data_IF_373581051748
#
_entry.id   IF_373581051748
#
_cell.length_a   1.000
_cell.length_b   1.000
_cell.length_c   1.000
_cell.angle_alpha   90.00
_cell.angle_beta   90.00
_cell.angle_gamma   90.00
#
_symmetry.space_group_name_H-M   'P 1'
#
loop_
_entity.id
_entity.type
_entity.pdbx_description
1 polymer ?
#
# COMPACT_ATOMS: atom_id res chain seq x y z
N UNK A 1 5.49 7.72 -25.19
CA UNK A 1 6.94 7.61 -25.10
C UNK A 1 7.47 8.25 -23.94
N UNK A 2 7.30 9.66 -24.61
CA UNK A 2 8.13 10.68 -23.81
C UNK A 2 7.45 11.34 -22.59
N UNK A 3 6.12 10.81 -22.05
CA UNK A 3 6.22 10.95 -20.72
C UNK A 3 6.25 9.39 -19.84
N UNK A 4 6.02 8.55 -20.37
CA UNK A 4 6.58 7.28 -19.88
C UNK A 4 8.11 7.76 -19.85
N UNK A 5 8.61 7.77 -20.33
CA UNK A 5 9.97 7.50 -20.35
C UNK A 5 10.67 8.89 -18.89
N UNK A 6 10.13 9.66 -18.75
CA UNK A 6 9.83 10.92 -18.10
C UNK A 6 9.53 10.25 -16.59
N UNK A 7 8.44 9.68 -16.58
CA UNK A 7 7.84 9.16 -14.94
C UNK A 7 8.85 7.83 -14.53
N UNK A 8 9.67 7.12 -15.54
CA UNK A 8 10.11 6.15 -15.48
C UNK A 8 11.97 6.90 -14.84
N UNK A 9 11.47 7.77 -14.98
CA UNK A 9 13.03 8.74 -14.83
C UNK A 9 12.82 9.51 -13.41
N UNK A 10 11.51 9.74 -13.03
CA UNK A 10 11.26 10.36 -11.99
C UNK A 10 11.91 9.71 -10.54
N UNK A 11 12.52 10.05 -9.55
CA UNK A 11 12.57 9.54 -8.06
C UNK A 11 11.80 9.99 -7.40
N UNK A 12 10.64 10.64 -7.80
CA UNK A 12 9.50 10.22 -6.59
C UNK A 12 8.98 9.04 -6.66
N UNK A 13 9.06 8.44 -8.35
CA UNK A 13 7.87 7.35 -8.64
C UNK A 13 8.61 6.06 -8.45
N UNK A 14 10.41 6.24 -8.64
CA UNK A 14 11.26 5.06 -8.73
C UNK A 14 11.96 5.33 -8.36
N UNK A 15 12.38 5.21 -6.06
CA UNK A 15 13.26 5.57 -5.92
C UNK A 15 15.06 4.97 -6.32
N UNK A 16 15.96 5.17 -6.42
CA UNK A 16 17.26 5.18 -6.96
C UNK A 16 17.90 4.04 -6.97
N UNK A 17 17.53 3.45 -5.75
CA UNK A 17 17.57 2.14 -4.91
C UNK A 17 16.72 0.95 -5.54
N UNK A 18 15.89 1.25 -6.56
CA UNK A 18 14.69 0.32 -6.96
C UNK A 18 15.63 -0.31 -8.22
N UNK A 19 15.20 -1.62 -8.34
CA UNK A 19 15.76 -2.36 -9.54
C UNK A 19 15.69 -2.36 -11.24
N UNK A 20 14.46 -1.89 -11.48
CA UNK A 20 13.91 -0.94 -12.39
C UNK A 20 14.19 0.17 -12.72
N UNK A 21 15.29 0.76 -11.78
CA UNK A 21 15.69 2.63 -11.82
C UNK A 21 17.06 2.15 -12.50
N UNK A 22 17.48 1.01 -12.57
CA UNK A 22 19.06 0.33 -13.07
C UNK A 22 18.93 -0.32 -14.38
N UNK A 23 17.95 -1.06 -14.28
CA UNK A 23 17.82 -1.85 -15.50
C UNK A 23 17.44 -1.01 -16.78
N UNK A 24 18.11 -0.82 -17.59
CA UNK A 24 17.76 0.06 -18.95
C UNK A 24 16.70 -0.93 -20.11
N UNK A 25 17.28 -2.44 -19.70
CA UNK A 25 16.67 -3.45 -20.43
C UNK A 25 14.67 -3.45 -20.06
N UNK A 26 14.60 -3.39 -18.86
CA UNK A 26 12.91 -3.62 -18.51
C UNK A 26 13.05 -2.35 -18.31
N UNK A 27 12.39 -0.80 -18.44
CA UNK A 27 12.49 0.40 -18.54
C UNK A 27 12.18 0.74 -19.98
N UNK A 28 13.20 0.24 -21.04
CA UNK A 28 13.14 0.11 -22.00
C UNK A 28 12.09 -0.70 -22.89
N UNK A 29 11.97 -1.84 -22.10
CA UNK A 29 10.44 -2.60 -22.66
C UNK A 29 9.26 -2.18 -21.98
N UNK A 30 9.20 -1.39 -21.03
CA UNK A 30 8.13 -1.45 -20.26
C UNK A 30 7.30 -0.49 -20.70
N UNK A 31 8.85 0.98 -21.53
CA UNK A 31 8.15 1.93 -22.48
C UNK A 31 7.14 1.75 -23.57
N UNK A 32 7.76 0.82 -24.08
CA UNK A 32 7.32 -0.32 -25.49
C UNK A 32 5.49 -0.59 -25.30
N UNK A 33 6.11 -1.46 -24.25
CA UNK A 33 4.63 -2.08 -24.03
C UNK A 33 3.68 -1.14 -23.56
N UNK A 34 3.60 -0.18 -23.05
CA UNK A 34 2.80 0.90 -22.72
C UNK A 34 2.68 1.68 -23.84
N UNK A 35 3.63 1.70 -24.41
CA UNK A 35 3.70 3.28 -25.92
C UNK A 35 2.15 2.54 -26.21
N UNK A 36 2.53 0.73 -26.31
CA UNK A 36 1.69 0.03 -27.44
C UNK A 36 0.01 0.17 -27.08
N UNK A 37 0.06 -0.03 -25.49
CA UNK A 37 -1.21 -0.18 -24.88
C UNK A 37 -1.74 1.03 -25.13
N UNK A 38 -1.43 2.31 -24.85
CA UNK A 38 -1.83 3.70 -25.25
C UNK A 38 -2.39 3.79 -26.38
N UNK A 39 -1.28 3.37 -27.10
CA UNK A 39 -2.09 3.52 -28.86
C UNK A 39 -3.16 2.93 -29.03
N UNK A 40 -3.45 1.78 -28.87
CA UNK A 40 -4.85 0.88 -28.92
C UNK A 40 -5.66 1.23 -27.99
N UNK A 41 -5.36 1.89 -26.63
CA UNK A 41 -6.85 2.53 -26.03
C UNK A 41 -7.36 3.85 -26.75
N UNK A 42 -6.75 4.17 -27.47
CA UNK A 42 -6.42 5.79 -28.14
C UNK A 42 -7.28 5.26 -29.81
N UNK A 43 -6.95 4.08 -30.51
CA UNK A 43 -7.80 3.99 -31.37
C UNK A 43 -8.56 2.92 -31.36
N UNK A 44 -9.08 2.26 -30.08
CA UNK A 44 -10.69 1.55 -29.61
C UNK A 44 -11.68 2.86 -30.14
N UNK A 45 -12.71 2.35 -31.27
CA UNK A 45 -13.66 3.49 -31.15
C UNK A 45 -14.16 3.16 -30.05
N UNK A 46 -14.84 4.55 -29.48
CA UNK A 46 -15.47 4.92 -28.08
C UNK A 46 -17.00 3.75 -28.13
N UNK A 47 -16.84 2.65 -27.26
CA UNK A 47 -17.80 1.85 -27.37
C UNK A 47 -18.24 2.55 -26.22
N UNK A 48 -19.63 2.39 -26.44
CA UNK A 48 -21.18 3.44 -25.93
C UNK A 48 -20.82 3.51 -24.51
N UNK A 49 -20.48 4.49 -23.81
CA UNK A 49 -20.26 4.73 -22.21
C UNK A 49 -19.02 4.52 -21.62
N UNK A 50 -17.76 3.82 -22.03
CA UNK A 50 -16.45 3.60 -21.47
C UNK A 50 -15.62 4.57 -22.26
N UNK A 51 -14.81 5.89 -21.13
CA UNK A 51 -13.64 6.48 -21.88
C UNK A 51 -12.49 5.15 -21.73
N UNK A 52 -11.94 5.00 -22.21
CA UNK A 52 -10.04 4.76 -22.03
C UNK A 52 -9.45 5.36 -20.60
N UNK A 53 -9.19 4.70 -19.60
CA UNK A 53 -8.51 4.89 -18.49
C UNK A 53 -7.67 5.95 -19.25
N UNK A 54 -7.18 7.34 -18.24
CA UNK A 54 -6.02 7.74 -18.31
C UNK A 54 -4.31 7.57 -18.21
N UNK A 55 -3.61 7.84 -18.73
CA UNK A 55 -2.69 7.25 -18.18
C UNK A 55 -2.13 7.87 -17.17
N UNK A 56 -2.11 6.86 -15.90
CA UNK A 56 -1.21 7.25 -15.06
C UNK A 56 0.17 6.43 -14.66
N UNK A 57 1.38 7.62 -13.81
CA UNK A 57 2.15 6.97 -13.70
C UNK A 57 2.94 5.54 -13.38
N UNK A 58 1.62 5.08 -11.99
CA UNK A 58 1.91 3.72 -11.59
C UNK A 58 1.55 2.50 -12.09
N UNK A 59 1.36 2.82 -13.96
CA UNK A 59 1.36 1.92 -14.73
C UNK A 59 2.23 1.57 -14.92
N UNK A 60 3.37 2.54 -15.29
CA UNK A 60 5.06 2.33 -15.76
C UNK A 60 5.73 1.39 -14.44
N UNK A 61 4.63 1.33 -13.31
CA UNK A 61 5.82 0.34 -12.53
C UNK A 61 5.40 -0.72 -12.59
N UNK A 62 3.46 -1.12 -12.81
CA UNK A 62 2.88 -2.15 -13.12
C UNK A 62 3.67 -3.15 -14.43
N UNK A 63 3.96 -2.45 -15.42
CA UNK A 63 4.35 -2.32 -16.39
C UNK A 63 5.68 -2.91 -16.89
N UNK A 64 6.74 -2.26 -15.42
CA UNK A 64 8.45 -2.72 -15.06
C UNK A 64 8.35 -4.16 -14.34
N UNK A 65 7.27 -4.23 -13.61
CA UNK A 65 7.18 -5.67 -12.69
C UNK A 65 6.70 -6.72 -13.93
N UNK A 66 6.06 -6.40 -14.66
CA UNK A 66 5.62 -7.74 -15.62
C UNK A 66 6.57 -8.23 -16.56
N UNK A 67 7.21 -7.08 -17.23
CA UNK A 67 8.55 -6.97 -18.26
C UNK A 67 9.70 -7.84 -17.46
N UNK A 68 9.74 -7.73 -16.01
CA UNK A 68 10.75 -8.18 -14.86
C UNK A 68 10.95 -9.95 -14.84
N UNK A 69 9.64 -10.10 -14.31
CA UNK A 69 9.11 -11.18 -14.62
C UNK A 69 9.15 -12.40 -15.50
N UNK A 70 8.90 -11.99 -16.80
CA UNK A 70 8.99 -12.80 -18.21
C UNK A 70 10.45 -12.64 -18.40
N UNK A 71 11.18 -11.78 -18.12
CA UNK A 71 12.78 -11.72 -18.70
C UNK A 71 13.73 -12.62 -17.36
N UNK A 72 12.98 -12.57 -16.38
CA UNK A 72 13.50 -13.66 -15.18
C UNK A 72 13.18 -15.32 -15.52
N UNK A 73 11.71 -15.29 -16.34
CA UNK A 73 11.28 -17.08 -16.55
C UNK A 73 12.19 -17.46 -17.33
N UNK A 74 12.67 -16.56 -18.11
CA UNK A 74 13.51 -16.98 -19.56
C UNK A 74 15.07 -17.15 -19.56
N UNK A 75 15.55 -16.80 -17.98
CA UNK A 75 17.04 -16.79 -17.70
C UNK A 75 17.49 -18.15 -16.88
N UNK A 76 16.47 -18.88 -16.65
CA UNK A 76 16.49 -20.44 -16.28
C UNK A 76 16.83 -21.63 -17.09
N UNK A 77 16.56 -20.98 -18.10
CA UNK A 77 16.76 -21.59 -19.72
C UNK A 77 18.65 -21.36 -20.38
N UNK A 78 19.64 -22.15 -19.96
CA UNK A 78 20.10 -22.11 -21.02
C UNK A 78 20.24 -21.00 -22.27
N UNK A 79 19.67 -20.52 -22.16
CA UNK A 79 18.86 -19.48 -23.63
C UNK A 79 19.90 -18.06 -23.74
N UNK A 80 20.69 -17.92 -22.81
CA UNK A 80 21.50 -16.29 -23.13
C UNK A 80 21.74 -16.14 -24.65
N UNK A 81 22.16 -17.22 -25.42
CA UNK A 81 22.60 -17.52 -26.83
C UNK A 81 21.35 -16.69 -27.90
N UNK A 82 20.06 -16.78 -27.45
CA UNK A 82 18.45 -16.59 -27.89
C UNK A 82 18.48 -15.03 -27.54
N UNK A 83 18.88 -13.83 -27.00
CA UNK A 83 17.94 -13.38 -26.61
C UNK A 83 17.93 -12.11 -27.53
N UNK A 84 18.24 -12.28 -28.58
CA UNK A 84 18.03 -11.27 -29.65
C UNK A 84 16.73 -11.18 -30.07
N UNK A 85 16.71 -12.42 -30.38
CA UNK A 85 15.25 -13.43 -31.65
C UNK A 85 13.80 -13.36 -30.97
N UNK A 86 13.53 -13.82 -29.99
CA UNK A 86 12.46 -13.90 -29.48
C UNK A 86 12.31 -12.49 -27.92
N UNK A 87 12.35 -11.77 -28.80
CA UNK A 87 12.09 -10.22 -27.77
C UNK A 87 10.60 -9.60 -28.54
N UNK A 88 10.40 -9.89 -29.47
CA UNK A 88 8.80 -9.41 -29.80
C UNK A 88 7.70 -10.42 -28.93
N UNK A 89 7.94 -11.58 -28.64
CA UNK A 89 7.13 -12.33 -27.90
C UNK A 89 6.93 -11.61 -26.75
N UNK A 90 8.37 -12.03 -25.91
CA UNK A 90 8.08 -11.21 -24.82
C UNK A 90 7.35 -9.98 -24.55
N UNK A 91 7.45 -9.07 -25.00
CA UNK A 91 6.80 -7.69 -25.09
C UNK A 91 5.40 -7.88 -25.59
N UNK A 92 4.84 -8.49 -26.54
CA UNK A 92 3.51 -9.06 -26.87
C UNK A 92 3.03 -9.76 -25.15
N UNK A 93 3.53 -10.89 -24.58
CA UNK A 93 3.08 -11.33 -23.56
C UNK A 93 2.79 -10.03 -22.19
N UNK A 94 3.84 -9.47 -22.08
CA UNK A 94 3.97 -8.39 -21.47
C UNK A 94 2.54 -7.08 -21.44
N UNK A 95 2.38 -7.22 -23.05
CA UNK A 95 1.24 -6.03 -23.69
C UNK A 95 -0.04 -6.70 -23.01
N UNK A 96 -0.31 -8.15 -22.99
CA UNK A 96 -1.32 -8.86 -22.82
C UNK A 96 -1.72 -9.12 -21.44
N UNK A 97 -0.70 -9.20 -20.37
CA UNK A 97 -0.89 -9.09 -19.34
C UNK A 97 -1.12 -8.13 -18.36
N UNK A 98 -0.54 -6.60 -18.91
CA UNK A 98 -0.61 -5.40 -18.40
C UNK A 98 -2.08 -5.20 -18.84
N UNK A 99 -2.86 -5.47 -20.08
CA UNK A 99 -3.72 -5.41 -20.60
C UNK A 99 -4.85 -5.67 -19.59
N UNK A 100 -4.36 -7.01 -19.53
CA UNK A 100 -5.52 -7.96 -18.51
C UNK A 100 -6.01 -7.48 -17.42
N UNK A 101 -4.32 -6.86 -16.85
CA UNK A 101 -4.27 -6.13 -15.27
C UNK A 101 -5.07 -4.81 -15.62
N UNK A 102 -4.77 -4.07 -15.91
CA UNK A 102 -5.42 -2.98 -16.04
C UNK A 102 -6.61 -2.58 -16.55
N UNK A 103 -7.24 -4.00 -17.45
CA UNK A 103 -8.99 -3.68 -17.48
C UNK A 103 -9.69 -4.26 -16.12
N UNK A 104 -8.99 -5.48 -15.39
CA UNK A 104 -9.47 -5.03 -13.85
C UNK A 104 -9.14 -4.31 -13.00
N UNK A 105 -8.11 -3.51 -13.16
CA UNK A 105 -7.69 -2.35 -11.93
C UNK A 105 -8.42 -1.11 -12.81
N UNK A 106 -9.35 -1.17 -13.95
CA UNK A 106 -9.72 -0.03 -14.89
C UNK A 106 -10.78 0.96 -14.12
N UNK A 107 -11.40 0.24 -12.66
CA UNK A 107 -12.14 1.21 -11.68
C UNK A 107 -10.98 2.04 -10.64
N UNK A 108 -9.84 1.53 -10.73
CA UNK A 108 -8.96 2.43 -9.65
C UNK A 108 -8.55 3.82 -10.40
N UNK A 109 -8.57 3.95 -11.58
CA UNK A 109 -7.14 4.66 -11.78
C UNK A 109 -8.71 6.14 -12.44
N UNK A 110 -8.83 7.44 -12.25
CA UNK A 110 -9.43 8.31 -13.01
C UNK A 110 -9.54 8.37 -14.36
N UNK A 111 -10.51 8.22 -14.92
CA UNK A 111 -11.19 8.43 -16.23
C UNK A 111 -11.13 9.54 -16.79
N UNK A 112 -10.99 10.42 -15.50
CA UNK A 112 -10.42 12.25 -16.34
C UNK A 112 -9.14 12.36 -16.65
N UNK A 113 -8.43 13.11 -17.47
CA UNK A 113 -6.96 13.48 -17.20
C UNK A 113 -6.98 14.26 -16.44
N UNK A 114 -5.93 14.74 -15.95
CA UNK A 114 -5.38 15.81 -15.02
C UNK A 114 -5.98 16.76 -15.64
N UNK A 115 -6.07 17.99 -15.13
CA UNK A 115 -6.90 19.29 -15.04
C UNK A 115 -5.15 19.47 -15.61
N UNK A 116 -5.28 20.28 -17.13
CA UNK A 116 -3.91 20.86 -17.75
C UNK A 116 -3.52 22.26 -16.75
N UNK A 117 -1.69 22.08 -16.91
CA UNK A 117 -1.69 23.00 -16.11
C UNK A 117 -2.08 24.89 -15.87
N UNK A 118 -2.15 25.30 -14.87
CA UNK A 118 -2.75 26.61 -14.91
C UNK A 118 -2.18 27.46 -16.09
N UNK A 119 -2.17 27.82 -17.40
CA UNK A 119 -2.26 28.83 -18.28
C UNK A 119 -1.89 29.91 -17.44
N UNK A 120 -0.01 30.00 -17.49
CA UNK A 120 0.15 30.87 -16.76
C UNK A 120 1.16 30.81 -15.72
N UNK A 121 1.66 29.60 -15.09
CA UNK A 121 2.55 28.65 -14.12
C UNK A 121 3.55 28.67 -15.31
N UNK A 122 4.67 29.71 -15.34
CA UNK A 122 5.82 29.57 -15.85
C UNK A 122 6.95 28.43 -14.82
N UNK A 123 7.29 27.42 -15.96
CA UNK A 123 8.22 26.33 -15.34
C UNK A 123 9.12 27.78 -14.60
N UNK A 124 8.98 26.58 -13.17
CA UNK A 124 10.67 26.97 -12.53
C UNK A 124 11.76 27.37 -13.26
N UNK A 125 12.29 28.66 -13.43
CA UNK A 125 13.72 28.65 -13.82
C UNK A 125 14.54 28.05 -13.47
N UNK A 126 15.25 27.11 -13.95
CA UNK A 126 16.53 26.12 -13.56
C UNK A 126 17.13 27.64 -13.20
N UNK A 127 17.73 27.87 -11.64
CA UNK A 127 19.01 27.86 -11.05
C UNK A 127 20.24 27.83 -11.50
N UNK A 128 20.98 28.61 -12.71
CA UNK A 128 22.25 28.13 -13.02
C UNK A 128 23.51 27.86 -11.52
N UNK A 129 23.54 26.83 -11.91
CA UNK A 129 24.63 27.02 -10.54
C UNK A 129 25.51 28.27 -10.30
N UNK A 130 26.08 28.94 -9.89
CA UNK A 130 27.06 29.78 -9.21
C UNK A 130 28.28 29.36 -9.85
N UNK A 131 28.85 30.09 -11.04
CA UNK A 131 29.91 30.11 -11.44
C UNK A 131 31.29 30.67 -10.29
N UNK A 132 32.13 30.36 -10.14
CA UNK A 132 33.19 30.41 -9.01
C UNK A 132 33.63 32.10 -9.84
N UNK A 133 33.45 32.51 -8.96
CA UNK A 133 34.28 34.21 -8.60
C UNK A 133 35.93 34.47 -8.31
N UNK A 134 36.63 34.63 -9.75
CA UNK A 134 37.74 35.32 -9.35
C UNK A 134 37.26 36.65 -9.60
N UNK A 135 38.41 37.93 -8.43
CA UNK A 135 38.35 38.96 -8.68
C UNK A 135 39.71 39.69 -9.62
N UNK A 136 39.56 40.95 -9.15
CA UNK A 136 39.02 42.06 -9.61
C UNK A 136 39.39 43.18 -10.13
N UNK A 137 38.72 44.17 -10.78
CA UNK A 137 39.45 45.67 -11.50
C UNK A 137 38.34 46.03 -12.12
N UNK A 138 38.30 47.67 -11.15
CA UNK A 138 37.69 49.12 -12.19
C UNK A 138 36.26 49.23 -11.83
N UNK A 139 36.02 50.13 -10.90
CA UNK A 139 35.59 51.60 -11.01
C UNK A 139 34.59 51.85 -12.39
N UNK A 140 33.12 51.84 -12.39
CA UNK A 140 32.66 52.61 -12.83
C UNK A 140 30.82 52.96 -12.30
N UNK A 141 30.48 53.86 -11.83
CA UNK A 141 29.23 53.85 -11.43
C UNK A 141 28.48 54.24 -12.18
N UNK A 142 26.84 53.46 -11.38
CA UNK A 142 25.69 53.70 -12.58
C UNK A 142 24.49 53.63 -11.01
N UNK A 143 23.89 54.71 -11.13
CA UNK A 143 22.25 54.67 -10.72
C UNK A 143 21.32 53.82 -10.35
N UNK A 144 20.87 53.71 -9.08
CA UNK A 144 20.26 52.85 -8.46
C UNK A 144 18.75 53.31 -9.33
N UNK A 145 18.00 52.49 -9.99
CA UNK A 145 16.39 52.67 -10.36
C UNK A 145 15.25 52.48 -9.04
N UNK A 146 14.33 53.78 -8.96
CA UNK A 146 13.45 53.92 -7.69
C UNK A 146 12.47 52.46 -7.79
N UNK A 147 12.00 52.08 -6.84
CA UNK A 147 10.99 51.30 -6.54
C UNK A 147 9.59 51.38 -7.28
N UNK A 148 8.89 50.57 -7.84
CA UNK A 148 7.31 50.05 -8.62
C UNK A 148 6.51 50.50 -7.15
N UNK A 149 5.46 50.97 -7.67
CA UNK A 149 3.99 51.83 -6.92
C UNK A 149 2.98 49.98 -6.78
N UNK A 150 2.94 50.24 -5.86
CA UNK A 150 2.01 49.54 -5.24
C UNK A 150 0.63 49.00 -6.07
N UNK A 151 0.42 48.04 -6.56
CA UNK A 151 -1.25 47.56 -7.67
C UNK A 151 -1.95 47.56 -6.06
N UNK A 152 -2.99 48.20 -6.47
CA UNK A 152 -4.47 48.18 -5.92
C UNK A 152 -4.77 46.79 -5.78
N UNK A 153 -5.66 46.30 -5.03
CA UNK A 153 -6.53 45.43 -5.09
C UNK A 153 -7.81 45.95 -5.75
N UNK A 154 -8.34 44.94 -6.73
CA UNK A 154 -9.72 45.31 -7.79
C UNK A 154 -10.04 43.77 -7.48
N UNK A 155 -11.32 44.18 -6.63
CA UNK A 155 -11.79 42.74 -6.20
C UNK A 155 -13.03 42.96 -6.91
N UNK A 156 -13.48 41.62 -7.59
CA UNK A 156 -14.53 42.18 -8.58
C UNK A 156 -14.50 40.94 -10.05
N UNK A 157 -14.75 39.48 -9.03
CA UNK A 157 -15.17 38.57 -9.88
C UNK A 157 -16.39 38.19 -9.55
N UNK A 158 -17.57 38.04 -9.97
CA UNK A 158 -18.88 37.39 -10.46
C UNK A 158 -18.95 35.82 -9.27
N UNK A 159 -19.78 35.16 -8.63
CA UNK A 159 -20.17 34.32 -8.10
C UNK A 159 -20.46 33.41 -9.36
N UNK A 160 -19.58 32.36 -10.01
CA UNK A 160 -19.28 31.15 -10.97
C UNK A 160 -20.54 30.21 -10.21
N UNK A 161 -21.73 30.24 -10.48
CA UNK A 161 -22.52 29.03 -10.40
C UNK A 161 -21.94 27.72 -10.56
N UNK A 162 -21.44 27.11 -9.62
CA UNK A 162 -20.44 25.82 -9.19
C UNK A 162 -22.18 24.40 -9.70
N UNK A 163 -21.84 24.20 -10.77
CA UNK A 163 -22.27 22.68 -11.35
C UNK A 163 -22.10 21.88 -10.37
N UNK A 164 -22.77 20.94 -10.14
CA UNK A 164 -22.43 20.51 -9.28
C UNK A 164 -21.69 18.81 -10.32
N UNK A 165 -20.57 18.96 -9.69
CA UNK A 165 -19.99 18.10 -10.73
C UNK A 165 -20.09 16.66 -10.12
N UNK A 166 -20.56 15.57 -11.06
CA UNK A 166 -20.62 13.89 -10.89
C UNK A 166 -19.45 13.68 -10.64
N UNK A 167 -19.62 13.34 -9.08
CA UNK A 167 -18.64 12.62 -8.55
C UNK A 167 -18.21 11.13 -9.55
N UNK A 168 -17.22 11.22 -10.40
CA UNK A 168 -16.53 10.02 -11.04
C UNK A 168 -16.84 8.64 -9.97
N UNK A 169 -17.58 7.61 -11.30
CA UNK A 169 -17.29 6.18 -10.16
C UNK A 169 -16.32 5.55 -9.68
N UNK A 170 -15.15 6.01 -10.45
CA UNK A 170 -13.59 5.29 -10.04
C UNK A 170 -13.54 6.17 -8.85
N UNK A 171 -13.54 6.79 -8.56
CA UNK A 171 -13.16 7.65 -6.94
C UNK A 171 -13.64 6.89 -5.55
N UNK A 172 -15.30 6.87 -6.10
CA UNK A 172 -15.67 6.47 -5.26
C UNK A 172 -15.09 4.45 -5.08
N UNK A 173 -14.48 3.79 -6.03
CA UNK A 173 -14.42 2.42 -5.91
C UNK A 173 -13.29 2.37 -4.89
N UNK A 174 -11.61 3.32 -4.98
CA UNK A 174 -10.37 2.99 -4.69
C UNK A 174 -10.73 3.74 -2.94
N UNK A 175 -12.33 4.81 -3.02
CA UNK A 175 -12.51 5.03 -1.11
C UNK A 175 -13.03 3.82 -0.82
N UNK A 176 -13.78 3.19 -0.97
CA UNK A 176 -13.78 1.95 -0.59
C UNK A 176 -13.32 0.64 -0.06
N UNK A 177 -11.78 0.27 -0.99
CA UNK A 177 -10.75 -0.22 -0.42
C UNK A 177 -9.92 0.72 0.52
N UNK A 178 -9.58 1.96 0.33
CA UNK A 178 -8.85 2.21 1.39
C UNK A 178 -9.41 2.61 2.44
N UNK A 179 -10.89 2.52 2.41
CA UNK A 179 -11.77 2.76 4.11
C UNK A 179 -12.07 1.27 4.51
N UNK A 180 -12.48 0.27 3.81
CA UNK A 180 -11.94 -1.23 4.20
C UNK A 180 -10.85 -1.51 4.39
N UNK A 181 -9.42 -0.77 4.11
CA UNK A 181 -8.23 -1.20 5.04
C UNK A 181 -7.98 -0.03 6.20
N UNK A 182 -8.71 0.74 6.42
CA UNK A 182 -9.24 2.09 7.57
C UNK A 182 -9.74 1.10 8.80
N UNK A 183 -10.92 0.47 7.72
CA UNK A 183 -11.37 -0.18 9.02
C UNK A 183 -10.83 -1.23 9.71
N UNK A 184 -10.07 -2.19 8.71
CA UNK A 184 -9.58 -2.96 8.96
C UNK A 184 -8.23 -2.54 10.08
N UNK A 185 -7.10 -1.95 9.59
CA UNK A 185 -6.70 -1.37 10.85
C UNK A 185 -6.60 -0.99 12.07
N UNK A 186 -8.08 -0.05 11.69
CA UNK A 186 -8.89 0.12 13.73
C UNK A 186 -8.92 -0.85 14.10
N UNK A 187 -9.62 -1.97 13.50
CA UNK A 187 -9.98 -3.47 14.38
C UNK A 187 -8.36 -4.22 14.55
N UNK A 188 -7.35 -4.17 13.86
CA UNK A 188 -6.00 -4.80 14.28
C UNK A 188 -5.44 -4.37 15.01
N UNK A 189 -5.27 -2.69 15.06
CA UNK A 189 -4.54 -2.09 16.05
C UNK A 189 -4.70 -0.92 15.85
N UNK A 190 -6.28 -0.47 17.04
CA UNK A 190 -6.46 1.16 17.25
C UNK A 190 -5.61 2.00 17.66
N UNK A 191 -4.36 1.62 18.62
CA UNK A 191 -3.78 2.17 18.82
C UNK A 191 -2.53 3.23 17.63
N UNK A 192 -2.20 1.94 16.69
CA UNK A 192 -1.44 2.59 15.57
C UNK A 192 -2.35 3.33 14.40
N UNK A 193 -3.80 2.76 14.63
CA UNK A 193 -4.84 3.63 13.57
C UNK A 193 -4.55 5.24 14.40
N UNK A 194 -5.08 5.35 15.51
CA UNK A 194 -5.23 6.61 16.19
C UNK A 194 -4.13 7.49 15.70
N UNK A 195 -2.89 6.86 16.12
CA UNK A 195 -1.83 7.27 16.24
C UNK A 195 -1.09 7.92 14.43
N UNK A 196 -1.29 7.07 13.27
CA UNK A 196 -1.53 7.27 12.35
C UNK A 196 -2.28 8.59 11.98
N UNK A 197 -3.51 8.36 12.15
CA UNK A 197 -5.00 9.49 11.89
C UNK A 197 -3.92 11.23 12.90
N UNK A 198 -3.55 10.86 13.77
CA UNK A 198 -3.61 12.27 14.92
C UNK A 198 -2.04 12.71 14.43
N UNK A 199 -1.01 11.86 13.93
CA UNK A 199 0.42 12.67 13.69
C UNK A 199 0.34 12.73 12.42
N UNK A 200 -0.68 12.53 11.25
CA UNK A 200 -0.43 12.55 9.86
C UNK A 200 -0.81 13.29 9.42
N UNK A 201 -2.03 13.57 10.43
CA UNK A 201 -3.22 14.63 10.40
C UNK A 201 -3.96 14.72 8.58
N UNK A 202 -3.87 13.36 8.29
CA UNK A 202 -4.53 13.02 6.94
C UNK A 202 -5.12 11.40 7.03
N UNK A 203 -5.90 11.38 6.42
CA UNK A 203 -6.90 9.65 6.12
C UNK A 203 -5.93 9.01 5.36
N UNK A 204 -5.78 7.98 5.56
CA UNK A 204 -4.92 6.67 5.28
C UNK A 204 -5.72 6.71 3.82
N UNK A 205 -6.61 6.82 3.48
CA UNK A 205 -7.11 7.19 1.48
C UNK A 205 -6.10 8.37 0.80
N UNK A 206 -5.51 9.22 1.41
CA UNK A 206 -5.02 10.42 1.01
C UNK A 206 -3.73 9.58 0.71
N UNK A 207 -2.71 9.12 1.53
CA UNK A 207 -1.50 8.65 1.33
C UNK A 207 -1.80 7.57 0.89
N UNK A 208 -1.73 6.20 1.58
CA UNK A 208 -2.08 4.67 0.83
C UNK A 208 -2.80 4.95 -0.28
N UNK A 209 -3.44 5.47 -1.51
CA UNK A 209 -3.41 5.55 -2.62
C UNK A 209 -2.49 5.00 -3.69
N UNK A 210 -1.60 5.84 -3.29
CA UNK A 210 -0.55 5.28 -4.61
C UNK A 210 0.57 3.70 -4.40
N UNK A 211 -0.21 3.46 -2.77
CA UNK A 211 0.41 2.03 -2.99
C UNK A 211 -0.40 0.75 -3.86
N UNK A 212 -1.72 1.16 -3.24
CA UNK A 212 -3.05 0.66 -3.83
C UNK A 212 -2.61 0.47 -5.51
N UNK A 213 -3.13 1.49 -6.01
CA UNK A 213 -2.74 1.84 -7.53
C UNK A 213 -1.69 1.33 -8.11
N UNK A 214 -0.16 0.99 -7.65
CA UNK A 214 0.58 0.34 -7.81
C UNK A 214 0.88 -1.17 -7.46
N UNK A 215 0.19 -1.56 -6.84
CA UNK A 215 0.15 -2.54 -6.08
C UNK A 215 1.35 -3.26 -5.29
N UNK A 216 1.26 -2.26 -4.80
CA UNK A 216 2.88 -2.19 -3.34
C UNK A 216 4.11 -2.05 -4.19
N UNK A 217 4.31 -2.21 -4.89
CA UNK A 217 5.61 -1.99 -6.54
C UNK A 217 6.36 -0.64 -5.86
N UNK A 218 5.85 -0.09 -5.58
CA UNK A 218 6.51 1.03 -4.58
C UNK A 218 7.03 1.14 -3.44
N UNK A 219 6.24 0.31 -2.54
CA UNK A 219 6.77 0.26 -1.54
C UNK A 219 7.63 -0.92 -1.12
N UNK A 220 7.77 -2.07 -2.03
CA UNK A 220 8.14 -3.46 -1.60
C UNK A 220 9.54 -3.76 -3.01
N UNK A 221 10.47 -4.44 -2.63
CA UNK A 221 11.33 -4.73 -3.57
C UNK A 221 10.73 -5.61 -4.05
N UNK A 222 11.52 -5.99 -5.53
CA UNK A 222 10.53 -6.38 -6.24
C UNK A 222 10.28 -8.15 -6.39
N UNK A 223 11.21 -8.59 -5.75
CA UNK A 223 11.16 -10.10 -5.27
C UNK A 223 9.86 -10.25 -4.32
N UNK A 224 9.44 -9.29 -3.28
CA UNK A 224 8.39 -9.14 -2.89
C UNK A 224 7.12 -9.02 -3.32
N UNK A 225 7.24 -8.32 -4.40
CA UNK A 225 6.45 -7.96 -5.31
C UNK A 225 5.67 -9.04 -5.64
N UNK A 226 6.76 -9.57 -6.37
CA UNK A 226 6.33 -10.81 -7.24
C UNK A 226 5.78 -12.25 -6.50
N UNK A 227 5.95 -11.83 -5.20
CA UNK A 227 5.42 -13.19 -4.14
C UNK A 227 4.02 -12.64 -3.63
N UNK A 228 3.90 -11.24 -3.17
CA UNK A 228 2.56 -10.89 -3.07
C UNK A 228 1.58 -10.68 -4.02
N UNK A 229 2.34 -10.46 -5.24
CA UNK A 229 1.22 -10.81 -6.66
C UNK A 229 0.81 -12.05 -7.24
N UNK A 230 1.35 -13.21 -6.60
CA UNK A 230 0.73 -14.86 -6.42
C UNK A 230 0.05 -14.86 -5.36
N UNK A 231 0.30 -13.86 -4.50
CA UNK A 231 -0.69 -14.54 -3.51
C UNK A 231 -2.25 -13.44 -3.46
N UNK A 232 -1.96 -12.35 -4.02
CA UNK A 232 -2.91 -11.38 -4.79
C UNK A 232 -4.16 -12.04 -5.81
N UNK A 233 -3.16 -12.38 -7.09
CA UNK A 233 -4.17 -13.15 -8.11
C UNK A 233 -4.68 -14.56 -7.80
N UNK A 234 -3.95 -14.97 -6.90
CA UNK A 234 -4.84 -16.42 -5.98
C UNK A 234 -5.69 -16.34 -5.80
N UNK A 235 -6.12 -14.87 -4.83
CA UNK A 235 -7.50 -14.61 -4.02
C UNK A 235 -8.60 -14.41 -4.96
N UNK A 236 -7.96 -13.68 -6.13
CA UNK A 236 -9.02 -12.99 -7.09
C UNK A 236 -9.78 -13.84 -8.27
N UNK A 237 -10.87 -14.52 -7.99
CA UNK A 237 -11.25 -15.54 -8.97
C UNK A 237 -11.39 -15.30 -10.34
N UNK A 238 -10.67 -16.31 -10.99
CA UNK A 238 -10.76 -15.64 -12.20
C UNK A 238 -12.06 -15.23 -13.02
N UNK A 239 -12.93 -15.63 -12.33
CA UNK A 239 -14.37 -15.00 -12.88
C UNK A 239 -14.92 -13.47 -12.20
N UNK A 240 -13.99 -13.04 -11.21
CA UNK A 240 -14.30 -11.84 -10.74
C UNK A 240 -13.98 -10.75 -12.19
N UNK A 241 -15.11 -9.65 -11.72
CA UNK A 241 -15.62 -8.74 -13.31
C UNK A 241 -14.60 -7.73 -13.32
N UNK A 242 -14.10 -7.19 -12.12
CA UNK A 242 -13.24 -6.01 -11.71
C UNK A 242 -12.82 -6.38 -10.61
N UNK A 243 -11.35 -5.90 -10.43
CA UNK A 243 -10.78 -6.24 -9.34
C UNK A 243 -10.54 -5.82 -8.32
N UNK A 244 -11.93 -4.87 -8.03
CA UNK A 244 -12.20 -4.20 -6.79
C UNK A 244 -13.04 -5.13 -6.06
N UNK A 245 -14.36 -6.05 -6.87
CA UNK A 245 -14.84 -7.33 -6.29
C UNK A 245 -14.40 -8.42 -6.44
N UNK A 246 -12.99 -8.48 -6.54
CA UNK A 246 -12.51 -9.59 -6.30
C UNK A 246 -11.56 -9.43 -5.46
N UNK A 247 -11.17 -8.43 -4.70
CA UNK A 247 -10.09 -7.93 -3.79
C UNK A 247 -10.70 -7.43 -2.79
N UNK A 248 -11.92 -7.27 -2.47
CA UNK A 248 -11.73 -6.94 -1.18
C UNK A 248 -11.13 -7.47 0.14
N UNK A 249 -10.93 -9.06 0.06
CA UNK A 249 -10.54 -9.33 0.97
C UNK A 249 -8.87 -9.87 0.93
N UNK A 250 -8.07 -9.13 -0.33
CA UNK A 250 -7.01 -9.39 -0.16
C UNK A 250 -5.87 -7.64 -0.21
N UNK A 251 -6.87 -7.04 -1.18
CA UNK A 251 -6.04 -5.91 -1.16
C UNK A 251 -6.01 -4.90 0.74
N UNK A 252 -6.92 -4.97 1.79
CA UNK A 252 -7.30 -4.24 2.55
C UNK A 252 -6.32 -5.25 3.86
N UNK A 253 -6.02 -6.34 3.53
CA UNK A 253 -5.46 -7.11 4.57
C UNK A 253 -3.98 -7.03 4.17
N UNK A 254 -3.30 -6.74 3.35
CA UNK A 254 -2.06 -6.35 2.65
C UNK A 254 -1.52 -4.67 3.01
N UNK A 255 -2.63 -3.87 3.37
CA UNK A 255 -2.40 -2.78 2.90
C UNK A 255 -2.21 -2.69 4.44
N UNK A 256 -2.44 -3.30 5.44
CA UNK A 256 -2.54 -3.14 7.01
C UNK A 256 -1.75 -3.96 7.27
N UNK A 257 -1.20 -4.78 6.54
CA UNK A 257 0.27 -5.85 6.55
C UNK A 257 1.43 -4.99 6.94
N UNK A 258 1.25 -3.93 5.22
CA UNK A 258 2.28 -3.32 5.20
C UNK A 258 2.64 -1.83 6.34
N UNK A 259 1.45 -1.34 6.70
CA UNK A 259 1.21 -0.30 7.83
C UNK A 259 1.85 -1.28 9.09
N UNK A 260 2.07 -2.45 9.04
CA UNK A 260 2.26 -2.83 10.73
C UNK A 260 3.61 -2.98 10.78
N UNK A 261 3.92 -3.04 9.13
CA UNK A 261 5.50 -3.65 9.00
C UNK A 261 6.22 -2.20 9.74
N UNK A 262 5.69 -1.11 9.10
CA UNK A 262 6.41 0.25 9.50
C UNK A 262 6.04 0.73 10.91
N UNK A 263 5.42 -0.08 11.98
CA UNK A 263 5.09 0.28 13.26
C UNK A 263 5.95 0.82 14.13
N UNK A 264 7.10 0.28 14.08
CA UNK A 264 8.61 0.56 14.87
C UNK A 264 8.92 2.46 14.48
N UNK A 265 9.23 1.91 13.01
CA UNK A 265 9.53 3.57 12.33
C UNK A 265 8.34 4.59 12.46
N UNK A 266 7.10 4.70 12.65
CA UNK A 266 5.68 5.33 13.00
C UNK A 266 6.04 5.58 14.39
N UNK A 267 6.27 4.82 15.50
CA UNK A 267 5.92 5.12 16.59
C UNK A 267 7.23 6.09 16.89
N UNK A 268 8.47 5.81 16.23
CA UNK A 268 9.84 6.38 16.81
C UNK A 268 10.05 8.08 15.70
N UNK A 269 8.70 8.20 15.29
CA UNK A 269 8.52 9.44 14.70
C UNK A 269 7.62 10.70 15.26
N UNK A 270 8.66 11.90 15.67
CA UNK A 270 8.06 12.97 16.93
C UNK A 270 7.29 13.59 15.79
N UNK A 271 7.49 14.12 14.37
CA UNK A 271 6.67 14.49 13.59
C UNK A 271 5.81 13.76 12.43
N UNK A 272 5.23 14.87 11.65
CA UNK A 272 4.02 14.25 10.77
C UNK A 272 5.02 14.03 9.21
N UNK A 273 6.34 15.16 9.06
CA UNK A 273 7.24 14.60 8.04
C UNK A 273 7.97 13.50 8.38
N UNK A 274 8.39 13.05 9.45
CA UNK A 274 9.82 12.52 10.26
C UNK A 274 8.43 11.16 9.33
N UNK A 275 6.96 11.41 9.82
CA UNK A 275 6.59 9.22 9.89
C UNK A 275 5.78 9.70 8.26
N UNK A 276 5.65 10.63 7.58
CA UNK A 276 5.84 10.43 5.98
C UNK A 276 7.28 9.54 5.96
N UNK A 277 8.34 10.12 6.35
CA UNK A 277 9.49 9.31 5.73
C UNK A 277 9.90 8.20 6.42
N UNK A 278 8.99 7.76 7.37
CA UNK A 278 9.00 6.60 7.90
C UNK A 278 8.08 5.37 7.11
N UNK A 279 6.89 6.43 6.29
CA UNK A 279 5.95 5.08 5.34
C UNK A 279 6.70 5.29 3.85
N UNK A 280 8.26 6.02 3.56
CA UNK A 280 8.91 5.80 2.43
C UNK A 280 9.29 4.03 2.24
N UNK A 281 9.79 3.75 1.06
CA UNK A 281 9.68 2.44 0.51
C UNK A 281 10.33 1.84 1.68
N UNK A 282 9.76 0.24 1.74
CA UNK A 282 10.36 -0.76 2.97
C UNK A 282 11.65 -1.19 2.57
N UNK A 283 12.76 -0.65 2.17
CA UNK A 283 13.84 -1.00 1.79
C UNK A 283 14.46 -2.05 3.09
N UNK A 284 13.52 -1.88 4.16
CA UNK A 284 14.50 -2.52 4.91
C UNK A 284 13.56 -2.91 6.36
N UNK A 285 12.35 -3.78 5.77
CA UNK A 285 11.41 -4.05 6.33
C UNK A 285 12.02 -5.49 6.44
N UNK A 286 11.30 -6.45 7.38
CA UNK A 286 11.53 -7.57 7.76
C UNK A 286 10.95 -8.46 6.68
N UNK A 287 11.70 -10.23 6.66
CA UNK A 287 11.40 -10.57 5.46
C UNK A 287 10.51 -10.70 4.58
N UNK A 288 10.32 -10.80 3.22
CA UNK A 288 9.48 -10.90 2.16
C UNK A 288 7.74 -11.74 2.87
N UNK A 289 8.60 -13.10 3.53
CA UNK A 289 8.00 -14.09 3.94
C UNK A 289 7.16 -13.62 5.12
N UNK A 290 7.43 -12.65 5.97
CA UNK A 290 6.60 -12.47 6.99
C UNK A 290 5.76 -11.41 6.81
N UNK A 291 6.12 -10.64 6.04
CA UNK A 291 4.76 -9.78 5.24
C UNK A 291 3.44 -10.41 4.40
N UNK A 292 3.88 -11.58 3.68
CA UNK A 292 3.32 -12.22 3.17
C UNK A 292 2.58 -13.26 4.17
N UNK A 293 3.41 -13.72 5.08
CA UNK A 293 2.55 -14.55 6.33
C UNK A 293 1.45 -13.37 7.22
N UNK A 294 1.79 -12.22 7.78
CA UNK A 294 1.10 -11.42 8.24
C UNK A 294 -0.44 -10.88 7.29
N UNK A 295 0.15 -11.01 5.69
CA UNK A 295 -0.96 -10.85 4.95
C UNK A 295 -2.30 -12.06 5.20
N UNK A 296 -2.09 -12.85 4.94
CA UNK A 296 -2.43 -14.41 5.24
C UNK A 296 -3.40 -14.50 6.46
N UNK A 297 -2.47 -14.05 7.79
CA UNK A 297 -2.97 -14.22 9.41
C UNK A 297 -3.87 -12.81 8.89
N UNK A 298 -4.24 -11.65 8.28
CA UNK A 298 -5.23 -10.94 8.45
C UNK A 298 -6.59 -11.04 7.39
N UNK A 299 -6.13 -11.94 6.38
CA UNK A 299 -7.11 -12.57 5.78
C UNK A 299 -8.20 -13.56 6.54
N UNK A 300 -7.29 -14.30 6.83
CA UNK A 300 -8.60 -15.64 7.80
C UNK A 300 -7.31 -15.50 9.15
N UNK A 301 -7.64 -15.46 10.44
CA UNK A 301 -6.96 -15.44 11.43
C UNK A 301 -7.42 -17.45 11.72
N UNK A 302 -8.00 -18.07 11.13
CA UNK A 302 -8.53 -19.14 11.27
C UNK A 302 -7.15 -20.15 10.33
N UNK A 303 -6.84 -19.49 9.67
CA UNK A 303 -5.77 -20.24 8.95
C UNK A 303 -4.34 -20.87 9.39
N UNK A 304 -3.83 -20.36 10.41
CA UNK A 304 -3.21 -21.35 11.50
C UNK A 304 -3.34 -22.35 11.67
N UNK A 305 -3.43 -23.26 10.76
CA UNK A 305 -3.82 -24.48 10.70
C UNK A 305 -2.74 -25.96 10.68
N UNK A 306 -1.77 -25.44 11.90
CA UNK A 306 -1.44 -26.31 12.68
C UNK A 306 -0.87 -25.83 14.44
N UNK A 307 -1.39 -26.39 15.66
CA UNK A 307 -0.55 -25.94 16.55
C UNK A 307 1.28 -25.62 16.58
N UNK A 308 1.89 -26.88 15.41
CA UNK A 308 3.26 -26.74 15.23
C UNK A 308 3.79 -25.61 14.16
N UNK A 309 3.14 -25.73 13.69
CA UNK A 309 3.84 -24.19 12.35
C UNK A 309 2.89 -23.19 13.30
N UNK A 310 2.73 -22.87 14.05
CA UNK A 310 2.39 -21.80 15.08
C UNK A 310 3.45 -21.37 15.94
N UNK A 311 3.94 -22.68 17.04
CA UNK A 311 4.93 -22.57 17.34
C UNK A 311 6.40 -21.66 17.10
N UNK A 312 6.78 -22.70 15.52
CA UNK A 312 7.60 -22.52 15.17
C UNK A 312 7.79 -20.99 14.41
N UNK A 313 6.59 -20.24 13.99
CA UNK A 313 6.47 -18.97 13.36
C UNK A 313 6.27 -18.05 14.69
N UNK A 314 5.64 -18.11 15.93
CA UNK A 314 6.10 -17.89 16.88
C UNK A 314 7.08 -17.28 17.54
N UNK A 315 8.15 -17.94 17.39
CA UNK A 315 9.87 -18.27 17.61
C UNK A 315 10.31 -17.41 16.58
N UNK A 316 10.16 -17.35 14.98
CA UNK A 316 10.60 -17.28 14.01
C UNK A 316 10.33 -15.59 13.70
N UNK A 317 9.25 -15.12 14.19
CA UNK A 317 8.42 -13.79 13.58
C UNK A 317 8.74 -13.06 14.77
N UNK A 318 8.53 -13.08 15.77
CA UNK A 318 8.12 -12.58 17.44
C UNK A 318 7.07 -11.99 17.52
N UNK A 319 6.22 -12.56 17.00
CA UNK A 319 5.04 -12.63 17.39
C UNK A 319 3.99 -12.81 18.40
N UNK A 320 4.16 -11.58 19.30
CA UNK A 320 3.56 -12.17 20.66
C UNK A 320 1.84 -12.59 20.73
N UNK A 321 1.61 -12.98 19.58
CA UNK A 321 -0.22 -13.27 19.64
C UNK A 321 -0.60 -15.00 19.55
N UNK A 322 -0.36 -15.49 20.68
CA UNK A 322 -0.96 -16.77 20.92
C UNK A 322 -2.12 -17.46 21.01
N UNK A 323 -2.85 -18.11 19.37
CA UNK A 323 -3.85 -18.40 19.12
C UNK A 323 -4.57 -19.67 20.17
N UNK A 324 -5.21 -19.73 20.92
CA UNK A 324 -5.73 -21.14 22.15
C UNK A 324 -6.96 -21.24 21.42
N UNK A 325 -7.09 -22.86 20.67
CA UNK A 325 -8.35 -23.32 20.71
C UNK A 325 -8.47 -24.26 22.07
N UNK A 326 -9.80 -23.78 22.31
CA UNK A 326 -10.79 -24.56 23.53
C UNK A 326 -11.72 -25.75 22.81
N UNK A 327 -11.87 -26.89 23.64
CA UNK A 327 -12.91 -27.99 23.12
C UNK A 327 -13.99 -27.11 23.75
N UNK A 328 -15.31 -27.69 23.69
CA UNK A 328 -16.34 -27.53 23.90
C UNK A 328 -16.28 -27.43 25.91
N UNK A 329 -17.20 -26.36 26.60
CA UNK A 329 -16.77 -26.36 27.73
C UNK A 329 -16.24 -25.16 28.31
N UNK A 330 -16.52 -25.06 29.57
CA UNK A 330 -15.96 -23.79 30.85
C UNK A 330 -14.31 -23.93 30.43
N UNK A 331 -14.11 -22.31 30.24
CA UNK A 331 -12.49 -22.41 30.23
C UNK A 331 -11.67 -22.48 31.69
N UNK A 332 -12.32 -22.10 32.59
CA UNK A 332 -11.75 -21.87 34.19
C UNK A 332 -10.98 -20.68 34.28
N UNK A 333 -11.32 -20.00 33.79
CA UNK A 333 -10.09 -18.39 33.69
C UNK A 333 -11.19 -17.47 34.51
N UNK A 334 -10.42 -16.89 35.07
CA UNK A 334 -10.44 -15.67 35.98
C UNK A 334 -10.12 -14.81 35.12
N UNK A 335 -10.68 -13.18 34.71
CA UNK A 335 -10.68 -11.85 34.05
C UNK A 335 -10.64 -10.99 34.63
N UNK A 336 -9.51 -10.12 34.66
CA UNK A 336 -9.60 -8.84 35.45
C UNK A 336 -9.59 -7.81 34.08
N UNK A 337 -9.82 -6.18 34.39
CA UNK A 337 -9.37 -5.40 33.70
C UNK A 337 -8.22 -4.85 34.04
N UNK A 338 -7.22 -4.22 32.70
CA UNK A 338 -6.16 -3.94 33.17
C UNK A 338 -6.26 -2.39 31.94
N UNK A 339 -5.32 -1.72 31.85
CA UNK A 339 -5.04 -0.58 31.18
C UNK A 339 -4.96 -0.84 29.77
N UNK A 340 -4.83 -2.14 29.42
CA UNK A 340 -4.38 -1.96 28.33
C UNK A 340 -5.90 -3.45 28.02
N UNK A 341 -6.86 -3.40 28.38
CA UNK A 341 -7.58 -5.17 27.77
C UNK A 341 -7.99 -5.72 29.73
N UNK A 342 -8.69 -7.01 28.78
CA UNK A 342 -8.90 -7.79 29.94
C UNK A 342 -7.75 -8.85 30.06
N UNK A 343 -7.19 -9.40 31.64
CA UNK A 343 -6.23 -10.00 31.78
C UNK A 343 -6.59 -11.18 32.12
N UNK A 344 -6.10 -12.64 31.93
CA UNK A 344 -6.06 -13.39 32.46
C UNK A 344 -5.02 -13.49 34.25
N UNK A 345 -6.94 -13.30 35.13
CA UNK A 345 -6.10 -12.97 36.95
C UNK A 345 -5.84 -14.32 37.71
N UNK A 346 -6.51 -15.22 37.41
CA UNK A 346 -6.59 -16.40 37.95
C UNK A 346 -7.25 -17.84 37.50
N UNK A 347 -6.93 -18.88 37.31
CA UNK A 347 -7.65 -19.98 37.20
C UNK A 347 -8.77 -20.33 38.04
N UNK A 348 -9.61 -21.04 37.25
CA UNK A 348 -10.95 -21.52 38.14
C UNK A 348 -10.88 -23.00 38.12
N UNK A 349 -11.02 -24.06 39.05
CA UNK A 349 -10.63 -25.48 39.03
C UNK A 349 -12.33 -25.89 38.89
N UNK A 350 -12.44 -27.00 38.52
CA UNK A 350 -13.71 -28.24 38.57
C UNK A 350 -14.06 -28.01 40.50
N UNK A 351 -15.47 -28.75 40.19
CA UNK A 351 -15.88 -28.93 41.50
C UNK A 351 -14.63 -30.46 42.21
N UNK A 352 -14.20 -30.82 41.54
CA UNK A 352 -13.40 -31.88 41.63
C UNK A 352 -11.78 -31.80 41.59
N UNK A 353 -11.22 -29.75 41.73
CA UNK A 353 -10.47 -29.65 41.81
C UNK A 353 -9.64 -29.90 40.86
N UNK A 354 -10.21 -29.72 39.54
CA UNK A 354 -9.23 -30.42 38.52
C UNK A 354 -8.41 -29.10 37.72
N UNK A 355 -7.62 -28.42 37.12
CA UNK A 355 -7.71 -27.58 36.11
C UNK A 355 -8.27 -27.64 34.96
N UNK A 356 -9.30 -26.75 34.71
CA UNK A 356 -10.08 -26.36 33.32
C UNK A 356 -8.97 -26.30 32.47
N UNK A 357 -9.75 -26.11 30.77
CA UNK A 357 -9.61 -26.32 29.78
C UNK A 357 -7.96 -24.77 29.85
N UNK A 358 -7.82 -23.79 29.93
CA UNK A 358 -7.07 -22.98 30.01
C UNK A 358 -5.86 -23.21 30.52
N UNK A 359 -6.22 -23.92 31.90
CA UNK A 359 -4.94 -23.90 32.81
C UNK A 359 -4.42 -25.17 32.23
N UNK A 360 -5.33 -26.43 31.41
CA UNK A 360 -4.77 -27.24 31.12
C UNK A 360 -3.88 -27.35 29.76
N UNK A 361 -4.39 -25.99 29.30
CA UNK A 361 -3.65 -26.16 27.53
C UNK A 361 -2.08 -25.47 27.86
N UNK A 362 -2.12 -24.88 28.57
CA UNK A 362 0.06 -24.47 29.13
C UNK A 362 0.40 -23.50 28.41
N UNK A 363 -1.07 -22.73 27.38
CA UNK A 363 -0.86 -21.88 26.75
C UNK A 363 -1.04 -20.57 26.59
N UNK A 364 -1.94 -20.24 27.71
CA UNK A 364 -2.76 -19.51 28.95
C UNK A 364 -2.19 -19.36 30.17
N UNK A 365 -1.53 -18.33 30.55
CA UNK A 365 -1.10 -18.19 31.79
C UNK A 365 -1.68 -16.85 32.65
N UNK A 366 -1.65 -16.36 33.86
CA UNK A 366 -1.60 -15.72 34.69
C UNK A 366 -1.06 -14.31 34.03
N UNK A 367 -1.42 -13.25 34.11
CA UNK A 367 -1.13 -12.05 33.22
C UNK A 367 -1.25 -12.20 32.20
N UNK A 368 -1.79 -13.36 31.45
CA UNK A 368 -1.92 -12.83 29.64
C UNK A 368 -2.96 -12.30 29.43
N UNK A 369 -3.13 -11.26 28.71
CA UNK A 369 -3.91 -10.00 28.11
C UNK A 369 -4.55 -11.19 26.61
N UNK A 370 -5.87 -10.75 26.97
CA UNK A 370 -6.96 -11.34 26.04
C UNK A 370 -7.25 -10.55 24.64
N UNK A 371 -6.50 -10.84 23.65
CA UNK A 371 -6.88 -9.74 22.49
C UNK A 371 -8.11 -9.91 22.02
N UNK A 372 -8.41 -11.26 21.50
CA UNK A 372 -10.05 -11.49 20.85
C UNK A 372 -10.13 -12.57 21.53
N UNK A 373 -11.37 -12.88 21.86
CA UNK A 373 -12.53 -14.08 21.73
C UNK A 373 -13.69 -14.60 20.75
N UNK A 374 -13.39 -15.78 20.03
CA UNK A 374 -14.05 -16.06 18.68
C UNK A 374 -14.35 -15.28 17.65
N UNK A 375 -13.06 -14.17 17.24
CA UNK A 375 -12.93 -13.17 16.93
C UNK A 375 -13.26 -11.69 16.67
N UNK A 376 -13.87 -12.10 17.94
CA UNK A 376 -14.54 -10.67 18.28
C UNK A 376 -12.98 -9.83 19.79
N UNK A 377 -12.94 -8.89 18.93
CA UNK A 377 -11.54 -8.14 19.83
C UNK A 377 -12.11 -7.54 21.48
N UNK A 378 -11.44 -7.74 22.14
CA UNK A 378 -11.54 -7.33 23.63
C UNK A 378 -11.27 -5.97 23.85
N UNK A 379 -12.35 -5.03 23.48
CA UNK A 379 -11.24 -3.36 23.83
C UNK A 379 -11.71 -3.25 25.21
N UNK A 380 -10.61 -1.68 25.52
CA UNK A 380 -10.51 -1.39 26.95
C UNK A 380 -12.02 -1.33 27.74
N UNK A 381 -12.72 -1.55 26.95
CA UNK A 381 -14.41 -0.61 27.49
C UNK A 381 -15.17 -2.27 27.65
N UNK A 382 -14.71 -3.11 27.34
CA UNK A 382 -15.24 -4.65 27.35
C UNK A 382 -15.09 -5.21 29.10
N UNK A 383 -16.05 -4.67 29.36
CA UNK A 383 -16.08 -5.66 31.39
C UNK A 383 -15.98 -6.84 31.43
N UNK A 384 -15.12 -7.99 32.34
CA UNK A 384 -15.40 -9.26 32.36
C UNK A 384 -16.47 -9.63 31.97
N UNK A 385 -17.82 -9.10 32.70
CA UNK A 385 -19.23 -9.35 32.63
C UNK A 385 -19.92 -9.36 31.20
N UNK A 386 -19.45 -9.06 30.38
CA UNK A 386 -19.62 -8.67 28.92
C UNK A 386 -19.10 -9.69 28.30
N UNK A 387 -18.04 -10.09 28.54
CA UNK A 387 -17.40 -11.29 27.77
C UNK A 387 -17.90 -12.83 28.46
N UNK A 388 -18.89 -13.14 29.27
CA UNK A 388 -19.20 -13.92 29.54
C UNK A 388 -20.82 -14.02 29.19
N UNK A 389 -20.88 -12.87 28.28
CA UNK A 389 -22.43 -12.71 27.58
C UNK A 389 -21.93 -13.38 26.37
N UNK A 390 -21.06 -13.17 25.58
CA UNK A 390 -20.47 -13.71 24.57
C UNK A 390 -20.17 -15.27 24.73
N UNK A 391 -19.66 -15.57 25.51
CA UNK A 391 -19.36 -17.29 25.80
C UNK A 391 -20.55 -18.31 26.35
#
# INVERSE_FOLDING_TARGET
SKQVAQDLSDPSLLPNHHPFATSHGVRTRAERVLGLWRIVQRTKPPSVGARPPSYHPCMALLACVIVHVLLNEGADDDRASLAEVDSSHLDADAYHLLSALLAQMGGLFPNSPPPPPPRGASPPRSLSPPRSVGSPASAGGRRSPPPPPPRAAASGGLPSRGRPGSKSTSTMKMDKLLEAGTRQLLSVDPSLHDYVRDTLQMPLSSWAQPWVLSLFTRQLPIDAVVELWDDLFALIPATAKDFITGSPNAVPPMLVACVLAHRGALEQSETPEAARAALAPLATVGSVDSLVGQTRLLRNPHLMSTPEEQARQAEQDGSRIRTVTFKAGPLGIILGQEQDGLSVRKFQYDKAGRPMQAETSGQVNTGDILHAVNGVLVSKDLTPQDLVEFL
#
